data_IF_852615449769
#
_entry.id   IF_852615449769
#
_cell.length_a   1.000
_cell.length_b   1.000
_cell.length_c   1.000
_cell.angle_alpha   90.00
_cell.angle_beta   90.00
_cell.angle_gamma   90.00
#
_symmetry.space_group_name_H-M   'P 1'
#
loop_
_entity.id
_entity.type
_entity.pdbx_description
1 polymer ?
#
# COMPACT_ATOMS: atom_id res chain seq x y z
N UNK A 1 -7.22 33.17 -19.17
CA UNK A 1 -8.55 32.59 -18.49
C UNK A 1 -8.72 30.94 -18.94
N UNK A 2 -8.18 29.73 -18.59
CA UNK A 2 -7.64 28.26 -19.33
C UNK A 2 -9.35 27.40 -18.35
N UNK A 3 -9.34 26.37 -19.66
CA UNK A 3 -10.24 25.33 -18.97
C UNK A 3 -9.49 24.46 -17.85
N UNK A 4 -8.17 24.57 -17.83
CA UNK A 4 -7.66 23.90 -16.21
C UNK A 4 -7.80 24.74 -15.43
N UNK A 5 -8.24 26.23 -14.85
CA UNK A 5 -8.40 27.14 -13.91
C UNK A 5 -9.69 26.33 -12.53
N UNK A 6 -10.50 25.70 -13.60
CA UNK A 6 -11.37 24.36 -13.02
C UNK A 6 -11.54 23.58 -12.28
N UNK A 7 -9.83 22.79 -12.60
CA UNK A 7 -9.30 21.55 -12.17
C UNK A 7 -9.59 20.45 -12.97
N UNK A 8 -9.00 19.47 -12.70
CA UNK A 8 -9.22 18.21 -13.75
C UNK A 8 -10.95 17.67 -13.57
N UNK A 9 -11.41 17.80 -12.36
CA UNK A 9 -12.63 17.36 -12.06
C UNK A 9 -13.71 18.75 -11.62
N UNK A 10 -14.83 18.83 -12.21
CA UNK A 10 -15.93 20.03 -11.72
C UNK A 10 -16.28 20.27 -10.89
N UNK A 11 -16.61 18.33 -10.00
CA UNK A 11 -17.35 18.26 -8.91
C UNK A 11 -16.89 17.09 -8.19
N UNK A 12 -17.31 16.65 -6.89
CA UNK A 12 -16.72 15.37 -6.15
C UNK A 12 -18.08 14.65 -6.77
N UNK A 13 -19.26 14.89 -6.92
CA UNK A 13 -20.14 14.34 -7.51
C UNK A 13 -20.39 13.63 -8.88
N UNK A 14 -20.46 12.30 -9.52
CA UNK A 14 -21.21 11.71 -11.02
C UNK A 14 -20.96 12.77 -11.82
N UNK A 15 -20.66 13.19 -12.43
CA UNK A 15 -20.91 14.59 -13.91
C UNK A 15 -22.19 14.08 -14.77
N UNK A 16 -22.64 12.52 -14.40
CA UNK A 16 -23.73 12.32 -15.37
C UNK A 16 -24.65 11.16 -14.65
N UNK A 17 -26.05 11.76 -14.18
CA UNK A 17 -27.00 11.03 -12.95
C UNK A 17 -26.80 9.01 -13.01
N UNK A 18 -26.46 8.87 -14.54
CA UNK A 18 -26.81 7.43 -14.90
C UNK A 18 -24.94 6.99 -15.12
N UNK A 19 -23.90 7.48 -14.24
CA UNK A 19 -22.76 7.04 -14.39
C UNK A 19 -21.78 6.49 -12.87
N UNK A 20 -22.69 6.41 -12.16
CA UNK A 20 -22.69 6.79 -10.40
C UNK A 20 -21.20 6.37 -10.01
N UNK A 21 -20.46 5.32 -10.95
CA UNK A 21 -19.12 4.97 -10.43
C UNK A 21 -17.79 6.29 -10.79
N UNK A 22 -18.56 6.86 -11.50
CA UNK A 22 -17.55 8.32 -11.65
C UNK A 22 -18.01 8.90 -10.40
N UNK A 23 -18.17 9.28 -9.47
CA UNK A 23 -18.30 9.69 -8.32
C UNK A 23 -16.35 10.10 -8.03
N UNK A 24 -16.29 11.04 -7.46
CA UNK A 24 -14.81 11.53 -7.06
C UNK A 24 -14.63 10.84 -5.42
N UNK A 25 -13.47 9.82 -5.49
CA UNK A 25 -13.17 9.16 -4.54
C UNK A 25 -11.32 8.62 -4.74
N UNK A 26 -10.87 8.66 -3.57
CA UNK A 26 -9.66 8.34 -3.21
C UNK A 26 -9.53 6.84 -4.27
N UNK A 27 -8.34 6.79 -4.83
CA UNK A 27 -8.12 5.76 -6.03
C UNK A 27 -6.45 4.92 -5.29
N UNK A 28 -6.70 3.85 -5.81
CA UNK A 28 -5.28 2.68 -5.19
C UNK A 28 -4.95 2.74 -6.75
N UNK A 29 -3.47 2.48 -6.50
CA UNK A 29 -2.19 2.35 -8.13
C UNK A 29 -2.71 1.08 -8.05
N UNK A 30 -3.97 0.13 -8.31
CA UNK A 30 -3.92 -1.22 -8.63
C UNK A 30 -3.11 -1.92 -9.49
N UNK A 31 -2.82 -1.22 -10.73
CA UNK A 31 -1.91 -1.68 -11.95
C UNK A 31 -0.78 -1.99 -11.09
N UNK A 32 -0.15 -1.66 -10.67
CA UNK A 32 1.45 -1.69 -9.83
C UNK A 32 1.03 -2.57 -8.49
N UNK A 33 0.60 -2.70 -7.89
CA UNK A 33 0.01 -3.03 -6.77
C UNK A 33 -0.91 -4.95 -6.86
N UNK A 34 -1.39 -5.07 -7.92
CA UNK A 34 -2.28 -5.82 -8.02
C UNK A 34 -1.20 -7.16 -9.17
N UNK A 35 0.11 -6.62 -9.61
CA UNK A 35 0.72 -7.06 -10.47
C UNK A 35 1.77 -8.02 -9.53
N UNK A 36 1.61 -9.36 -8.92
CA UNK A 36 2.78 -9.99 -7.98
C UNK A 36 4.22 -10.02 -8.70
N UNK A 37 4.74 -10.69 -8.27
CA UNK A 37 6.80 -10.95 -8.87
C UNK A 37 6.32 -12.51 -8.83
N UNK A 38 6.11 -12.66 -10.39
CA UNK A 38 6.20 -14.40 -10.98
C UNK A 38 7.37 -14.84 -10.58
N UNK A 39 8.60 -14.11 -10.50
CA UNK A 39 9.72 -15.19 -10.46
C UNK A 39 10.31 -16.10 -9.39
N UNK A 40 9.14 -15.21 -8.34
CA UNK A 40 9.51 -16.44 -7.40
C UNK A 40 9.05 -17.63 -7.49
N UNK A 41 8.16 -18.26 -8.94
CA UNK A 41 7.82 -19.22 -9.13
C UNK A 41 8.21 -20.36 -10.06
N UNK A 42 9.55 -19.69 -10.43
CA UNK A 42 10.20 -19.99 -11.36
C UNK A 42 10.91 -21.33 -10.84
N UNK A 43 10.87 -22.68 -11.49
CA UNK A 43 11.49 -23.80 -11.44
C UNK A 43 10.82 -24.52 -10.62
N UNK A 44 9.41 -24.21 -9.48
CA UNK A 44 8.12 -24.53 -8.59
C UNK A 44 7.19 -25.52 -10.16
N UNK A 45 6.83 -26.48 -9.36
CA UNK A 45 5.75 -26.87 -10.43
C UNK A 45 4.66 -26.94 -9.71
N UNK A 46 3.49 -26.10 -9.77
CA UNK A 46 2.17 -26.05 -9.59
C UNK A 46 1.01 -27.32 -10.12
N UNK A 47 0.30 -27.19 -9.49
CA UNK A 47 -0.28 -28.07 -9.79
C UNK A 47 -1.95 -27.79 -9.69
N UNK A 48 -2.98 -27.80 -10.36
CA UNK A 48 -4.38 -27.10 -10.74
C UNK A 48 -4.88 -27.83 -10.15
N UNK A 49 -5.90 -27.01 -9.58
CA UNK A 49 -7.12 -27.39 -8.50
C UNK A 49 -7.83 -28.62 -8.96
N UNK A 50 -8.13 -28.72 -10.62
CA UNK A 50 -9.03 -30.14 -11.31
C UNK A 50 -8.46 -31.70 -11.44
N UNK A 51 -7.09 -31.06 -11.07
CA UNK A 51 -5.41 -32.48 -11.76
C UNK A 51 -5.48 -32.96 -10.38
N UNK A 52 -6.78 -33.98 -9.96
CA UNK A 52 -6.49 -34.86 -8.24
C UNK A 52 -6.49 -36.24 -8.92
N UNK A 53 -6.00 -36.56 -10.01
CA UNK A 53 -5.87 -37.67 -10.71
C UNK A 53 -4.83 -38.20 -10.31
N UNK A 54 -4.13 -39.43 -9.70
CA UNK A 54 -2.57 -39.97 -9.98
C UNK A 54 -1.53 -39.62 -10.63
N UNK A 55 -1.71 -39.65 -11.96
CA UNK A 55 -0.71 -39.42 -13.01
C UNK A 55 -0.07 -37.54 -12.52
N UNK A 56 -0.53 -37.14 -12.10
CA UNK A 56 -0.90 -35.36 -11.86
C UNK A 56 -0.50 -35.09 -10.60
N UNK A 57 -0.42 -36.25 -9.71
CA UNK A 57 0.89 -35.79 -8.10
C UNK A 57 2.32 -35.48 -8.73
N UNK A 58 2.54 -34.59 -7.59
CA UNK A 58 4.03 -34.35 -7.36
C UNK A 58 4.49 -35.11 -5.94
N UNK A 59 5.63 -35.12 -5.96
CA UNK A 59 6.16 -34.99 -4.73
C UNK A 59 5.94 -34.37 -3.45
N UNK A 60 5.55 -35.24 -2.68
CA UNK A 60 5.15 -34.14 -1.14
C UNK A 60 6.19 -32.92 -1.25
N UNK A 61 7.34 -33.41 -0.85
CA UNK A 61 8.37 -32.04 -0.88
C UNK A 61 8.08 -31.16 -1.41
N UNK A 62 7.96 -31.33 -2.95
CA UNK A 62 7.78 -30.55 -4.20
C UNK A 62 6.53 -29.69 -3.69
N UNK A 63 5.07 -30.50 -3.55
CA UNK A 63 3.88 -29.37 -2.68
C UNK A 63 4.46 -28.69 -2.14
N UNK A 64 5.33 -29.62 -1.08
CA UNK A 64 5.54 -28.36 0.18
C UNK A 64 6.37 -27.14 -0.67
N UNK A 65 7.02 -27.11 -1.41
CA UNK A 65 8.33 -25.87 -2.19
C UNK A 65 7.00 -24.88 -2.59
N UNK A 66 6.29 -25.74 -3.57
CA UNK A 66 4.89 -25.21 -4.40
C UNK A 66 4.02 -24.61 -3.26
N UNK A 67 3.29 -24.45 -1.93
CA UNK A 67 2.79 -24.07 -1.47
C UNK A 67 3.58 -22.96 -0.66
N UNK A 68 5.05 -22.93 -0.08
CA UNK A 68 5.73 -21.62 0.06
C UNK A 68 5.85 -20.74 -0.81
N UNK A 69 6.40 -21.32 -1.88
CA UNK A 69 6.32 -20.22 -3.15
C UNK A 69 4.96 -20.06 -3.75
N UNK A 70 3.46 -20.06 -3.73
CA UNK A 70 2.71 -19.76 -3.67
C UNK A 70 2.26 -18.55 -2.47
N UNK A 71 2.56 -18.34 -1.28
CA UNK A 71 2.43 -17.77 -0.16
C UNK A 71 3.42 -16.82 -0.69
N UNK A 72 4.91 -16.54 -0.86
CA UNK A 72 5.55 -15.56 -1.46
C UNK A 72 5.37 -14.26 -2.60
N UNK A 73 4.47 -15.10 -3.65
CA UNK A 73 4.25 -14.31 -4.57
C UNK A 73 2.83 -14.18 -3.98
N UNK A 74 1.94 -14.50 -3.40
CA UNK A 74 0.83 -14.19 -2.45
C UNK A 74 0.93 -12.33 -1.73
N UNK A 75 2.22 -12.70 -1.47
CA UNK A 75 2.49 -11.81 -0.90
C UNK A 75 3.68 -10.52 -0.75
N UNK A 76 4.47 -10.59 -1.85
CA UNK A 76 5.52 -10.02 -2.71
C UNK A 76 5.36 -8.66 -2.78
N UNK A 77 3.58 -8.00 -2.90
CA UNK A 77 3.86 -6.80 -3.44
C UNK A 77 3.50 -5.76 -2.17
N UNK A 78 2.63 -6.76 -0.94
CA UNK A 78 2.39 -6.49 0.51
C UNK A 78 1.74 -7.29 0.88
N UNK A 79 0.77 -7.16 1.96
CA UNK A 79 -0.17 -7.85 2.22
C UNK A 79 -1.71 -7.18 1.91
N UNK A 80 -3.18 -7.79 2.00
CA UNK A 80 -4.37 -7.31 1.76
C UNK A 80 -4.99 -7.56 3.43
N UNK A 81 -5.98 -6.99 3.12
CA UNK A 81 -7.13 -6.59 4.55
C UNK A 81 -7.28 -8.52 5.26
N UNK A 82 -7.58 -9.08 3.92
CA UNK A 82 -7.84 -10.59 4.40
C UNK A 82 -6.67 -11.14 5.16
N UNK A 83 -6.08 -11.49 4.31
CA UNK A 83 -4.31 -11.70 4.94
C UNK A 83 -4.26 -11.16 5.93
N UNK A 84 -4.03 -9.89 6.43
CA UNK A 84 -3.80 -9.43 7.48
C UNK A 84 -4.56 -10.02 9.03
N UNK A 85 -5.91 -10.05 8.64
CA UNK A 85 -6.78 -10.09 9.37
C UNK A 85 -7.19 -11.65 9.83
N UNK A 86 -6.70 -12.70 9.01
CA UNK A 86 -6.75 -13.86 9.27
C UNK A 86 -5.78 -14.58 9.47
N UNK A 87 -4.47 -14.25 10.42
CA UNK A 87 -3.44 -14.28 10.67
C UNK A 87 -3.80 -14.20 11.99
N UNK A 88 -4.89 -13.56 13.26
CA UNK A 88 -5.19 -12.36 14.34
C UNK A 88 -6.55 -13.13 14.93
N UNK A 89 -6.32 -13.08 16.01
CA UNK A 89 -7.80 -13.00 17.08
C UNK A 89 -8.90 -12.37 16.56
N UNK A 90 -9.61 -12.87 16.63
CA UNK A 90 -10.94 -12.59 16.49
C UNK A 90 -11.56 -11.62 14.75
N UNK A 91 -10.02 -12.39 13.65
CA UNK A 91 -10.02 -11.60 12.43
C UNK A 91 -9.81 -10.17 12.86
N UNK A 92 -8.82 -9.83 13.46
CA UNK A 92 -8.68 -8.60 13.92
C UNK A 92 -9.58 -7.55 14.07
N UNK A 93 -10.48 -7.94 14.34
CA UNK A 93 -11.64 -6.76 14.54
C UNK A 93 -11.18 -5.66 15.92
N UNK A 94 -11.45 -4.69 15.86
CA UNK A 94 -11.67 -3.47 16.19
C UNK A 94 -9.92 -2.88 16.31
N UNK A 95 -9.10 -3.87 16.13
CA UNK A 95 -7.58 -3.35 14.90
C UNK A 95 -7.62 -2.30 14.03
N UNK A 96 -6.85 -1.41 14.04
CA UNK A 96 -6.59 -0.40 13.37
C UNK A 96 -5.81 -0.58 12.00
N UNK A 97 -6.35 -0.51 10.71
CA UNK A 97 -5.69 -0.73 9.18
C UNK A 97 -5.72 0.61 8.92
N UNK A 98 -4.34 0.52 8.08
CA UNK A 98 -4.26 1.69 7.12
C UNK A 98 -3.49 1.55 6.04
N UNK A 99 -3.24 2.57 5.05
CA UNK A 99 -2.07 2.25 4.07
C UNK A 99 -1.08 2.76 4.02
N UNK A 100 0.40 3.18 3.49
CA UNK A 100 1.71 3.67 4.07
C UNK A 100 0.83 5.18 3.75
N UNK A 101 0.63 5.61 2.83
CA UNK A 101 0.37 6.75 2.37
C UNK A 101 -0.44 7.59 3.52
N UNK A 102 -1.42 7.14 4.36
CA UNK A 102 -2.25 7.41 5.25
C UNK A 102 -1.87 7.89 6.49
N UNK A 103 -0.49 7.63 6.93
CA UNK A 103 0.95 7.65 7.98
C UNK A 103 1.09 9.14 7.31
N UNK A 104 1.89 9.09 6.48
CA UNK A 104 2.69 9.62 6.27
C UNK A 104 2.72 11.65 5.47
N UNK A 105 3.56 12.35 5.62
CA UNK A 105 3.32 13.90 5.88
C UNK A 105 2.08 14.44 6.99
N UNK A 106 1.36 14.83 6.42
CA UNK A 106 0.60 15.64 6.53
C UNK A 106 -0.70 14.70 7.17
N UNK A 107 -1.49 13.95 6.01
CA UNK A 107 -1.90 12.75 6.11
C UNK A 107 -2.11 12.39 7.41
N UNK A 108 -3.47 11.72 8.29
CA UNK A 108 -3.39 11.17 9.25
C UNK A 108 -4.66 10.09 9.56
N UNK A 109 -4.89 9.15 8.74
CA UNK A 109 -6.21 8.06 8.48
C UNK A 109 -6.07 7.08 9.06
N UNK A 110 -7.02 6.14 9.59
CA UNK A 110 -7.06 4.59 9.98
C UNK A 110 -8.42 4.52 9.70
N UNK A 111 -8.76 2.55 9.76
CA UNK A 111 -9.89 2.27 9.52
C UNK A 111 -9.71 1.55 10.82
N UNK A 112 -10.85 1.60 11.93
CA UNK A 112 -10.51 0.50 12.85
C UNK A 112 -12.04 -0.93 12.36
N UNK A 113 -11.25 -1.61 11.90
CA UNK A 113 -12.45 -3.07 11.39
C UNK A 113 -13.55 -3.74 12.29
N UNK A 114 -14.63 -3.55 11.91
CA UNK A 114 -15.72 -3.78 12.64
C UNK A 114 -16.07 -5.40 12.12
N UNK A 115 -16.08 -5.46 11.09
CA UNK A 115 -16.65 -6.75 10.18
C UNK A 115 -15.88 -6.90 9.21
N UNK A 116 -15.19 -8.66 8.75
CA UNK A 116 -14.83 -9.11 7.37
C UNK A 116 -16.14 -10.13 7.09
N UNK A 117 -16.05 -10.15 5.65
CA UNK A 117 -17.21 -11.68 5.16
C UNK A 117 -15.89 -11.72 4.09
N UNK A 118 -15.34 -13.12 4.49
CA UNK A 118 -14.41 -13.64 3.87
C UNK A 118 -15.08 -14.37 2.69
N UNK A 119 -14.40 -14.72 1.34
CA UNK A 119 -15.33 -15.06 0.03
C UNK A 119 -14.42 -16.65 0.10
N UNK A 120 -15.24 -17.63 -0.49
CA UNK A 120 -13.95 -18.97 -0.47
C UNK A 120 -12.70 -18.82 -0.86
N UNK A 121 -12.23 -18.07 -1.90
CA UNK A 121 -10.60 -17.77 -2.07
C UNK A 121 -9.72 -17.49 -0.75
N UNK A 122 -10.29 -16.90 0.43
CA UNK A 122 -9.89 -16.44 1.30
C UNK A 122 -8.95 -14.66 1.53
N UNK A 123 -8.53 -14.46 0.10
CA UNK A 123 -8.01 -13.10 -0.18
C UNK A 123 -8.52 -12.15 -0.71
N UNK A 124 -9.99 -12.69 -0.59
CA UNK A 124 -10.74 -11.57 -0.82
C UNK A 124 -12.32 -11.46 -0.27
N UNK A 125 -12.99 -10.35 -0.44
CA UNK A 125 -14.31 -10.51 0.55
C UNK A 125 -15.04 -8.84 0.83
N UNK A 126 -15.38 -8.81 1.24
CA UNK A 126 -16.16 -7.62 1.67
C UNK A 126 -15.45 -7.22 3.47
N UNK A 127 -14.93 -6.00 3.37
CA UNK A 127 -14.77 -5.40 4.87
C UNK A 127 -15.46 -4.17 5.13
N UNK A 128 -15.57 -4.10 6.74
CA UNK A 128 -16.53 -2.91 6.98
C UNK A 128 -15.03 -2.38 8.40
N UNK A 129 -15.20 -0.89 8.76
CA UNK A 129 -14.61 -0.20 9.53
C UNK A 129 -15.34 1.01 10.03
N UNK A 130 -14.80 1.38 10.83
CA UNK A 130 -14.90 3.14 11.20
C UNK A 130 -13.97 3.73 10.62
N UNK A 131 -14.33 4.39 9.52
CA UNK A 131 -13.25 5.27 9.58
C UNK A 131 -12.97 6.75 10.27
N UNK A 132 -11.47 6.91 10.23
CA UNK A 132 -11.04 7.66 11.57
C UNK A 132 -10.06 8.94 10.85
N UNK A 133 -10.28 10.00 10.56
CA UNK A 133 -9.81 11.14 9.94
C UNK A 133 -9.22 12.14 10.63
N UNK A 134 -7.88 12.43 11.15
CA UNK A 134 -8.19 13.33 12.22
C UNK A 134 -8.27 13.44 13.29
N UNK A 135 -8.67 12.63 13.82
CA UNK A 135 -9.35 12.12 15.32
C UNK A 135 -10.73 12.47 15.36
N UNK A 136 -11.46 12.74 13.95
CA UNK A 136 -12.97 12.45 13.74
C UNK A 136 -13.67 11.14 12.97
N UNK A 137 -14.38 10.11 13.50
CA UNK A 137 -14.54 9.00 13.27
C UNK A 137 -16.30 8.88 12.42
N UNK A 138 -15.87 8.11 11.71
CA UNK A 138 -17.52 8.04 11.08
C UNK A 138 -18.34 7.07 12.58
N UNK A 139 -20.22 7.63 11.97
CA UNK A 139 -20.80 7.04 12.99
C UNK A 139 -21.02 5.60 12.70
N UNK A 140 -21.43 5.38 11.95
CA UNK A 140 -21.15 3.76 11.21
C UNK A 140 -20.09 3.07 10.96
N UNK A 141 -20.05 1.95 10.75
CA UNK A 141 -18.97 1.09 9.79
C UNK A 141 -19.42 1.56 8.43
N UNK A 142 -18.52 1.58 7.29
CA UNK A 142 -18.59 2.07 6.08
C UNK A 142 -17.52 0.67 5.26
N UNK A 143 -18.02 0.08 4.03
CA UNK A 143 -17.57 -0.82 3.64
C UNK A 143 -15.97 -0.29 2.98
N UNK A 144 -15.13 -0.90 3.51
CA UNK A 144 -13.77 -0.47 3.05
C UNK A 144 -13.45 -0.45 1.38
N UNK A 145 -13.56 0.25 0.59
CA UNK A 145 -12.95 0.45 -0.38
C UNK A 145 -11.51 -0.06 -0.65
N UNK A 146 -11.35 -0.97 -1.73
CA UNK A 146 -9.92 -1.45 -2.42
C UNK A 146 -9.20 -2.60 -0.92
N UNK A 147 -10.13 -3.04 -0.17
CA UNK A 147 -9.58 -3.83 0.85
C UNK A 147 -8.56 -5.37 0.22
N UNK A 148 -8.60 -5.79 -1.21
CA UNK A 148 -8.24 -6.92 -1.63
C UNK A 148 -7.23 -6.95 -2.01
N UNK A 149 -6.70 -4.76 -2.48
CA UNK A 149 -5.54 -4.67 -2.96
C UNK A 149 -4.72 -4.91 -2.05
N UNK A 150 -3.46 -5.47 -2.47
CA UNK A 150 -2.17 -5.39 -1.26
C UNK A 150 -1.65 -3.64 -0.76
N UNK A 151 -0.77 -3.39 0.21
CA UNK A 151 -0.48 -2.27 0.69
C UNK A 151 -1.26 -1.98 1.78
N UNK A 152 -2.11 -2.70 2.51
CA UNK A 152 -2.27 -2.33 3.48
C UNK A 152 -1.64 -2.74 5.42
N UNK A 153 -1.54 -2.38 6.43
CA UNK A 153 -0.89 -2.18 7.41
C UNK A 153 -1.96 -2.83 8.76
N UNK A 154 -1.43 -2.86 9.32
CA UNK A 154 -1.91 -2.57 11.29
C UNK A 154 -0.70 -3.54 11.90
N UNK A 155 -1.05 -2.92 12.86
CA UNK A 155 -0.26 -3.20 14.37
C UNK A 155 -1.28 -3.85 15.03
N UNK A 156 -0.86 -4.89 15.29
CA UNK A 156 -1.70 -5.59 16.71
C UNK A 156 -1.69 -5.38 18.06
N UNK A 157 -3.13 -5.38 19.00
CA UNK A 157 -3.33 -4.77 19.81
C UNK A 157 -3.87 -5.61 20.51
N UNK A 158 -3.87 -6.23 21.35
CA UNK A 158 -4.53 -7.26 22.44
C UNK A 158 -5.76 -6.67 23.31
N UNK A 159 -5.43 -5.49 23.41
CA UNK A 159 -6.25 -4.20 24.51
C UNK A 159 -7.61 -3.91 23.72
N UNK A 160 -7.17 -3.98 22.00
CA UNK A 160 -8.22 -3.56 21.14
C UNK A 160 -9.10 -4.77 20.80
N UNK A 161 -8.37 -6.10 21.08
CA UNK A 161 -9.28 -7.10 20.35
C UNK A 161 -10.91 -7.42 20.84
N UNK A 162 -11.75 -7.62 19.72
CA UNK A 162 -13.22 -7.49 20.62
C UNK A 162 -13.74 -8.95 19.92
N UNK A 163 -13.93 -10.08 20.47
CA UNK A 163 -14.68 -11.28 20.58
C UNK A 163 -16.00 -11.35 19.71
N UNK A 164 -16.30 -12.50 19.14
CA UNK A 164 -17.22 -12.54 17.94
C UNK A 164 -18.86 -12.38 18.19
N UNK A 165 -18.76 -12.61 19.90
CA UNK A 165 -20.36 -12.13 20.76
C UNK A 165 -20.22 -10.64 21.08
N UNK A 166 -19.31 -10.13 20.98
CA UNK A 166 -19.51 -9.02 21.13
C UNK A 166 -19.33 -7.95 19.77
N UNK A 167 -20.13 -6.53 20.00
CA UNK A 167 -20.55 -5.88 18.90
C UNK A 167 -18.89 -5.31 19.09
N UNK A 168 -18.07 -4.73 18.01
CA UNK A 168 -17.03 -3.83 18.08
C UNK A 168 -18.05 -2.36 18.20
N UNK A 169 -17.43 -1.26 19.01
CA UNK A 169 -18.37 -0.08 19.63
C UNK A 169 -17.19 0.74 18.19
N UNK A 170 -18.08 1.83 17.69
CA UNK A 170 -16.79 2.89 17.38
C UNK A 170 -16.03 3.64 17.88
N UNK A 171 -15.05 3.74 17.65
CA UNK A 171 -14.00 4.44 18.12
C UNK A 171 -14.06 6.28 18.29
N UNK A 172 -13.71 6.90 19.70
CA UNK A 172 -14.58 7.95 20.19
C UNK A 172 -13.86 9.12 19.21
N UNK A 173 -14.79 9.99 18.34
CA UNK A 173 -14.17 11.58 18.59
C UNK A 173 -13.15 12.20 19.04
N UNK A 174 -12.48 12.39 18.56
CA UNK A 174 -11.49 13.39 20.15
C UNK A 174 -12.13 14.65 20.30
N UNK A 175 -12.86 15.73 19.18
CA UNK A 175 -13.32 16.48 19.55
C UNK A 175 -14.71 16.47 20.08
N UNK A 176 -15.21 15.59 20.15
CA UNK A 176 -16.95 15.08 20.42
C UNK A 176 -17.02 14.39 21.55
N UNK A 177 -16.52 13.17 21.73
CA UNK A 177 -17.28 12.37 22.11
C UNK A 177 -16.19 12.13 23.67
N UNK A 178 -14.77 12.84 23.87
CA UNK A 178 -13.62 12.55 24.79
C UNK A 178 -12.54 14.21 24.80
N UNK A 179 -12.68 14.50 25.90
CA UNK A 179 -12.23 15.77 26.19
C UNK A 179 -10.76 16.22 25.39
N UNK A 180 -10.91 17.04 24.39
CA UNK A 180 -9.16 17.30 23.70
C UNK A 180 -8.16 17.38 24.47
N UNK A 181 -7.02 16.84 24.55
CA UNK A 181 -6.05 16.86 25.05
C UNK A 181 -4.67 16.66 23.94
N UNK A 182 -4.18 17.65 24.25
CA UNK A 182 -2.71 17.99 23.08
C UNK A 182 -1.78 16.88 23.66
N UNK A 183 -1.86 16.22 24.80
CA UNK A 183 -0.64 15.63 24.63
C UNK A 183 -0.72 13.93 24.37
N UNK A 184 -2.24 13.52 24.06
CA UNK A 184 -3.04 12.55 23.93
C UNK A 184 -2.67 12.14 22.62
N UNK A 185 -3.27 13.37 21.66
CA UNK A 185 -3.59 13.77 20.28
C UNK A 185 -3.28 15.37 19.99
N UNK A 186 -2.14 15.58 18.41
CA UNK A 186 -1.94 16.49 18.35
C UNK A 186 -2.78 16.75 16.89
N UNK A 187 -3.31 17.46 16.39
CA UNK A 187 -3.22 17.55 15.17
C UNK A 187 -2.09 17.87 14.08
N UNK A 188 -2.15 17.22 13.00
CA UNK A 188 -0.59 17.29 12.01
C UNK A 188 -1.06 18.37 11.42
N UNK A 189 -2.70 18.50 10.86
CA UNK A 189 -3.25 19.33 9.95
C UNK A 189 -4.38 19.98 10.18
N UNK A 190 -5.00 20.78 9.61
CA UNK A 190 -6.30 21.65 10.06
C UNK A 190 -6.92 22.67 9.01
N UNK A 191 -8.10 22.28 8.97
CA UNK A 191 -8.63 23.49 7.66
C UNK A 191 -7.37 25.23 7.63
N UNK A 192 -7.59 25.03 6.78
CA UNK A 192 -6.55 26.42 5.99
C UNK A 192 -5.08 26.64 6.85
N UNK A 193 -4.72 25.16 6.69
CA UNK A 193 -3.32 25.07 7.10
C UNK A 193 -2.55 24.13 6.04
N UNK A 194 -1.37 24.73 5.73
CA UNK A 194 -0.70 24.29 4.47
C UNK A 194 0.75 23.68 4.90
N UNK A 195 1.35 22.68 4.28
CA UNK A 195 2.54 22.15 5.12
C UNK A 195 3.84 23.24 4.47
N UNK A 196 4.92 23.42 4.96
CA UNK A 196 6.17 24.55 4.73
C UNK A 196 6.74 23.33 3.57
N UNK A 197 7.15 24.37 2.93
CA UNK A 197 8.20 23.88 2.11
C UNK A 197 8.93 23.02 1.83
N UNK A 198 9.33 21.85 2.13
CA UNK A 198 10.93 21.26 1.84
C UNK A 198 11.70 21.95 1.35
N UNK A 199 12.79 21.84 1.40
CA UNK A 199 14.36 22.43 0.69
C UNK A 199 14.53 21.77 -0.62
N UNK A 200 14.63 20.84 -0.20
CA UNK A 200 14.95 19.54 -1.42
C UNK A 200 13.90 20.02 -2.81
N UNK A 201 12.68 20.22 -2.35
CA UNK A 201 11.71 20.58 -3.58
C UNK A 201 11.83 21.73 -4.17
N UNK A 202 12.64 22.99 -3.08
CA UNK A 202 12.80 24.22 -3.51
C UNK A 202 14.31 24.29 -4.59
N UNK A 203 14.82 23.58 -4.03
CA UNK A 203 16.50 23.52 -5.07
C UNK A 203 16.24 22.81 -6.40
N UNK A 204 15.27 21.76 -6.45
CA UNK A 204 14.88 20.99 -7.39
C UNK A 204 13.95 21.89 -8.62
N UNK A 205 13.48 22.70 -7.86
CA UNK A 205 12.09 23.16 -8.53
C UNK A 205 13.44 24.72 -9.36
N UNK A 206 14.05 24.97 -8.57
CA UNK A 206 14.65 26.41 -9.27
C UNK A 206 15.58 26.04 -9.87
N UNK A 207 16.49 24.47 -9.35
CA UNK A 207 17.34 23.42 -10.80
C UNK A 207 16.36 23.86 -12.32
N UNK A 208 14.94 23.10 -11.62
CA UNK A 208 14.45 22.67 -13.45
C UNK A 208 14.14 23.69 -14.08
N UNK A 209 14.09 25.15 -13.01
CA UNK A 209 13.35 26.58 -14.01
C UNK A 209 14.76 27.45 -14.22
N UNK A 210 15.84 27.25 -14.04
CA UNK A 210 17.00 27.15 -14.27
C UNK A 210 17.58 28.72 -13.15
N UNK A 211 16.67 28.75 -11.94
CA UNK A 211 17.35 29.61 -11.10
C UNK A 211 18.73 29.63 -10.09
N UNK A 212 18.57 28.58 -9.78
CA UNK A 212 20.00 27.88 -9.63
C UNK A 212 20.99 27.04 -10.81
N UNK A 213 22.42 27.44 -11.01
CA UNK A 213 22.91 26.04 -12.19
C UNK A 213 22.96 24.61 -11.86
N UNK A 214 22.18 23.57 -12.54
CA UNK A 214 22.13 22.56 -12.21
C UNK A 214 23.65 21.89 -13.25
N UNK A 215 25.03 21.70 -12.28
CA UNK A 215 25.76 20.94 -13.10
C UNK A 215 25.31 20.46 -14.01
N UNK A 216 25.73 19.43 -15.14
CA UNK A 216 25.26 18.28 -15.27
C UNK A 216 26.68 17.11 -14.56
N UNK A 217 25.36 16.46 -13.85
CA UNK A 217 26.06 15.43 -12.81
C UNK A 217 26.80 14.20 -14.09
N UNK A 218 27.63 14.08 -14.01
CA UNK A 218 29.20 13.38 -14.54
C UNK A 218 28.24 11.52 -14.27
N UNK A 219 27.94 10.95 -14.98
CA UNK A 219 27.35 9.55 -15.04
C UNK A 219 28.85 8.67 -14.80
N UNK A 220 29.36 8.48 -13.68
CA UNK A 220 30.43 7.60 -13.35
C UNK A 220 30.28 6.21 -14.27
N UNK A 221 30.69 5.86 -15.43
CA UNK A 221 30.57 4.86 -16.44
C UNK A 221 31.48 4.02 -15.11
N UNK A 222 30.96 2.70 -14.67
CA UNK A 222 31.79 1.89 -13.49
C UNK A 222 33.06 1.55 -14.28
N UNK A 223 33.98 1.24 -13.72
CA UNK A 223 35.32 1.15 -14.47
C UNK A 223 35.12 -0.36 -15.28
N UNK A 224 35.70 -0.31 -16.37
CA UNK A 224 35.65 -1.57 -17.36
C UNK A 224 37.08 -1.97 -17.06
N UNK A 225 36.93 -3.17 -16.23
CA UNK A 225 38.07 -4.12 -16.43
C UNK A 225 38.24 -4.67 -17.46
N UNK A 226 38.98 -4.30 -18.12
CA UNK A 226 39.02 -5.32 -19.54
C UNK A 226 40.46 -4.40 -20.29
N UNK A 227 41.58 -5.24 -20.43
CA UNK A 227 42.46 -5.85 -21.46
C UNK A 227 43.52 -4.06 -21.58
N UNK A 228 44.49 -4.75 -21.61
CA UNK A 228 46.05 -4.20 -21.40
C UNK A 228 46.66 -5.11 -21.08
N UNK A 229 47.05 -5.89 -22.19
CA UNK A 229 48.12 -7.28 -22.19
C UNK A 229 49.34 -6.69 -22.89
N UNK A 230 50.39 -5.73 -22.52
CA UNK A 230 51.55 -5.19 -23.38
C UNK A 230 52.34 -6.23 -23.63
N UNK A 231 52.46 -6.89 -24.86
CA UNK A 231 53.49 -7.81 -25.48
C UNK A 231 54.35 -6.61 -26.73
N UNK A 232 55.44 -6.51 -25.60
CA UNK A 232 56.48 -5.54 -26.02
C UNK A 232 57.81 -6.57 -26.54
N UNK A 233 58.26 -6.87 -27.65
CA UNK A 233 59.43 -7.57 -27.89
C UNK A 233 59.62 -6.99 -29.62
N UNK A 234 60.92 -6.55 -29.04
CA UNK A 234 62.02 -6.02 -29.93
C UNK A 234 63.24 -5.21 -29.91
N UNK A 235 64.22 -6.41 -29.76
CA UNK A 235 65.28 -6.02 -30.30
C UNK A 235 66.08 -5.07 -31.26
N UNK A 236 67.36 -4.74 -31.33
CA UNK A 236 68.49 -5.19 -31.38
C UNK A 236 69.76 -3.95 -30.86
N UNK A 237 70.69 -4.69 -30.44
CA UNK A 237 72.13 -3.84 -30.89
C UNK A 237 72.42 -3.58 -32.31
N UNK A 238 72.88 -2.41 -32.47
CA UNK A 238 74.47 -2.42 -32.82
C UNK A 238 74.50 -1.32 -33.58
#
# INVERSE_FOLDING_TARGET
>A
MTLGSKGMKLSPDPHRRRMPWTAAKEYVPGVVLNAKEKMVLDGVQLVDVECVDRASQVDPLEALRATVAVYEYNTSTGKNIFQLASQVEFDGRRQRFYRKEWQEGTYDKYVTLSAIDFNRDGNKGTAYGYVTFHGETTTRPVQIDFADVPGWHMEFRVERAVPFNAIVPPPPSIGTDVPVDPRSYRLRAYPFYDAPNPPEFVERLLKDRGVIPDPPVETMEPPNDSEGSDDTTRRNNQ
#
